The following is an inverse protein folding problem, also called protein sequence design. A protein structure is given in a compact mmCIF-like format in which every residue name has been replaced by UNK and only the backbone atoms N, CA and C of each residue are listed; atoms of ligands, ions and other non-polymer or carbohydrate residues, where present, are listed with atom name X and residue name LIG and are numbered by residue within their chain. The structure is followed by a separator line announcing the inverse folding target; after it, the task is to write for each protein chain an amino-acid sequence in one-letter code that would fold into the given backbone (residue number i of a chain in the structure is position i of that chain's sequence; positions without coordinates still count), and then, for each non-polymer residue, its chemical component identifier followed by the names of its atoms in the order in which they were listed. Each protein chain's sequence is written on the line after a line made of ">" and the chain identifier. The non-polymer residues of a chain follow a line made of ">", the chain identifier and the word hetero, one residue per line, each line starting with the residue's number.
data_IF_468124466040
#
_entry.id   IF_468124466040
#
_cell.length_a   1.000
_cell.length_b   1.000
_cell.length_c   1.000
_cell.angle_alpha   90.00
_cell.angle_beta   90.00
_cell.angle_gamma   90.00
#
_symmetry.space_group_name_H-M   'P 1'
#
loop_
_entity.id
_entity.type
_entity.pdbx_description
1 polymer ?
#
# COMPACT_ATOMS: atom_id res chain seq x y z
N UNK A 1 -3.38 2.19 9.00
CA UNK A 1 -3.65 1.58 7.68
C UNK A 1 -4.74 0.26 8.25
N UNK A 2 -5.92 0.20 6.83
CA UNK A 2 -6.53 -0.63 7.11
C UNK A 2 -7.72 -0.47 5.54
N UNK A 3 -8.40 -2.04 5.32
CA UNK A 3 -9.03 -2.16 4.45
C UNK A 3 -9.85 -0.92 3.96
N UNK A 4 -9.78 -0.65 2.69
CA UNK A 4 -10.27 1.18 2.15
C UNK A 4 -9.65 2.30 2.40
N UNK A 5 -8.61 2.25 2.99
CA UNK A 5 -7.69 3.62 3.42
C UNK A 5 -7.33 3.65 1.90
N UNK A 6 -7.15 5.45 1.78
CA UNK A 6 -7.31 5.84 0.12
C UNK A 6 -5.29 5.83 0.68
N UNK A 7 -4.88 5.54 -0.18
CA UNK A 7 -2.74 5.80 0.19
C UNK A 7 -2.59 6.25 -0.99
N UNK A 8 -1.23 6.93 -1.03
CA UNK A 8 0.16 7.19 -1.84
C UNK A 8 0.80 6.27 -1.30
N UNK A 9 1.50 5.53 -2.68
CA UNK A 9 2.62 4.18 -2.42
C UNK A 9 3.77 5.02 -3.78
N UNK A 10 4.91 5.02 -3.11
CA UNK A 10 6.14 5.24 -3.63
C UNK A 10 6.96 3.94 -4.19
N UNK A 11 7.37 4.35 -5.57
CA UNK A 11 8.13 3.10 -6.50
C UNK A 11 9.43 3.63 -6.77
N UNK A 12 10.19 2.42 -6.34
CA UNK A 12 11.83 3.04 -6.23
C UNK A 12 12.12 3.12 -8.10
N UNK A 13 11.53 2.16 -8.40
CA UNK A 13 12.03 1.78 -9.80
C UNK A 13 11.57 3.28 -10.42
N UNK A 14 10.51 3.42 -10.45
CA UNK A 14 10.05 5.03 -11.60
C UNK A 14 10.06 6.26 -10.93
N UNK A 15 10.68 6.67 -9.25
CA UNK A 15 10.38 7.79 -8.85
C UNK A 15 9.24 8.44 -8.60
N UNK A 16 7.99 7.68 -9.02
CA UNK A 16 7.06 8.20 -9.07
C UNK A 16 6.10 7.43 -7.84
N UNK A 17 5.30 8.61 -7.16
CA UNK A 17 3.86 8.15 -6.98
C UNK A 17 2.97 7.39 -7.15
N UNK A 18 2.12 6.78 -7.09
CA UNK A 18 0.49 5.88 -7.22
C UNK A 18 -0.34 6.04 -6.28
N UNK A 19 -1.74 6.34 -6.58
CA UNK A 19 -2.85 6.18 -5.56
C UNK A 19 -3.75 5.19 -5.64
N UNK A 20 -4.23 4.60 -4.90
CA UNK A 20 -4.52 3.77 -4.57
C UNK A 20 -5.37 2.96 -3.19
N UNK A 21 -6.26 2.11 -3.32
CA UNK A 21 -7.45 1.74 -1.92
C UNK A 21 -6.60 0.51 -1.54
N UNK A 22 -6.23 0.27 -0.52
CA UNK A 22 -5.92 -0.79 0.33
C UNK A 22 -6.81 -2.10 0.59
N UNK A 23 -6.52 -2.86 -0.52
CA UNK A 23 -7.35 -4.03 -0.53
C UNK A 23 -7.34 -5.30 0.31
N UNK A 24 -5.93 -5.46 0.74
CA UNK A 24 -5.44 -6.54 1.26
C UNK A 24 -4.13 -6.26 1.88
N UNK A 25 -3.76 -7.96 2.90
CA UNK A 25 -2.47 -7.28 3.17
C UNK A 25 -1.87 -9.06 3.72
N UNK A 26 -0.73 -9.58 3.22
CA UNK A 26 -0.51 -10.16 3.54
C UNK A 26 -0.30 -11.21 5.21
N UNK A 27 -0.55 -12.53 5.46
CA UNK A 27 0.16 -13.57 6.87
C UNK A 27 1.46 -12.86 6.89
N UNK A 28 1.78 -12.35 7.83
CA UNK A 28 2.97 -12.22 8.54
C UNK A 28 3.50 -13.63 8.72
N UNK A 29 4.29 -13.65 7.44
CA UNK A 29 5.52 -14.72 7.25
C UNK A 29 6.61 -14.43 8.51
N UNK A 30 7.27 -15.83 8.78
CA UNK A 30 8.98 -15.88 9.12
C UNK A 30 9.87 -14.57 9.39
N UNK A 31 9.79 -13.75 7.84
CA UNK A 31 11.09 -12.80 7.64
C UNK A 31 10.53 -11.66 8.42
N UNK A 32 9.28 -11.26 9.17
CA UNK A 32 8.58 -10.64 9.79
C UNK A 32 8.42 -9.49 8.87
N UNK A 33 8.35 -8.77 7.43
CA UNK A 33 8.23 -8.38 6.66
C UNK A 33 6.47 -8.13 6.15
N UNK A 34 5.78 -6.91 6.45
CA UNK A 34 4.73 -6.28 6.46
C UNK A 34 4.51 -5.78 4.80
N UNK A 35 3.66 -6.87 4.05
CA UNK A 35 2.94 -6.47 2.89
C UNK A 35 1.43 -5.96 2.49
N UNK A 36 1.32 -4.93 1.93
CA UNK A 36 0.11 -4.58 1.58
C UNK A 36 -0.41 -4.54 0.27
N UNK A 37 -1.86 -5.10 -0.14
CA UNK A 37 -2.30 -5.13 -1.47
C UNK A 37 -3.22 -3.89 -1.64
N UNK A 38 -2.86 -3.22 -2.32
CA UNK A 38 -3.63 -1.53 -2.78
C UNK A 38 -3.61 -2.39 -4.18
N UNK A 39 -4.91 -1.85 -4.46
CA UNK A 39 -5.74 -1.70 -6.21
C UNK A 39 -5.18 0.21 -6.66
N UNK A 40 -4.97 0.05 -7.81
CA UNK A 40 -4.17 1.34 -8.55
C UNK A 40 -4.78 0.65 -10.00
N UNK A 41 -5.58 2.09 -10.68
CA UNK A 41 -5.57 1.67 -11.63
C UNK A 41 -6.18 0.36 -12.68
N UNK A 42 -6.97 -0.54 -11.57
CA UNK A 42 -8.17 -1.86 -12.04
C UNK A 42 -6.60 -3.13 -11.51
N UNK A 43 -5.77 -2.64 -11.24
CA UNK A 43 -4.62 -3.78 -10.68
C UNK A 43 -3.98 -3.62 -9.45
N UNK A 44 -4.10 -4.78 -8.84
CA UNK A 44 -3.61 -5.14 -7.50
C UNK A 44 -1.96 -5.12 -7.79
N UNK A 45 -1.24 -4.19 -6.95
CA UNK A 45 0.19 -4.09 -6.44
C UNK A 45 0.38 -4.61 -5.02
N UNK A 46 1.51 -5.00 -4.56
CA UNK A 46 2.10 -5.26 -3.30
C UNK A 46 3.15 -4.68 -3.27
N UNK A 47 3.01 -3.92 -1.66
CA UNK A 47 3.94 -2.83 -1.50
C UNK A 47 4.40 -3.43 0.01
N UNK A 48 5.41 -3.11 0.56
CA UNK A 48 6.18 -2.86 1.90
C UNK A 48 5.47 -1.86 2.82
N UNK A 49 5.01 -2.43 3.70
CA UNK A 49 4.18 -1.57 4.63
C UNK A 49 4.66 0.22 4.56
N UNK A 50 6.27 0.20 5.02
CA UNK A 50 6.85 1.50 4.86
C UNK A 50 6.71 2.28 3.60
N UNK A 51 6.64 1.83 2.57
CA UNK A 51 6.46 2.47 1.07
C UNK A 51 4.81 3.34 0.79
N UNK A 52 4.07 2.83 2.12
CA UNK A 52 2.56 3.29 2.07
C UNK A 52 2.21 4.12 2.71
N UNK A 53 1.67 5.46 2.66
CA UNK A 53 1.59 6.41 3.23
C UNK A 53 -0.29 6.89 3.35
N UNK A 54 -1.25 6.61 4.30
CA UNK A 54 -2.44 6.82 4.17
C UNK A 54 -2.82 8.30 4.15
N UNK A 55 -3.29 8.91 2.91
CA UNK A 55 -3.48 10.44 2.86
C UNK A 55 -5.43 10.85 2.69
N UNK A 56 -5.97 9.72 3.33
CA UNK A 56 -7.34 10.14 3.86
C UNK A 56 -7.50 10.24 5.37
N UNK A 57 -6.14 10.07 6.28
CA UNK A 57 -6.43 10.56 7.70
C UNK A 57 -7.25 11.81 7.67
N UNK A 58 -8.35 11.54 8.73
CA UNK A 58 -9.28 12.45 9.16
C UNK A 58 -8.37 13.00 10.34
N UNK A 59 -7.96 14.53 10.43
CA UNK A 59 -7.51 15.06 11.56
C UNK A 59 -8.50 14.99 12.84
#
# INVERSE_FOLDING_TARGET
>A
MKLGDLVECFTWANRRSVRGVIVGFNEKGEGGKDFVHVLCEGKIYVFLAFDVHVINKKI
#
